data_IF_110692801431
#
_entry.id   IF_110692801431
#
_cell.length_a   1.000
_cell.length_b   1.000
_cell.length_c   1.000
_cell.angle_alpha   90.00
_cell.angle_beta   90.00
_cell.angle_gamma   90.00
#
_symmetry.space_group_name_H-M   'P 1'
#
loop_
_entity.id
_entity.type
_entity.pdbx_description
1 polymer ?
#
# COMPACT_ATOMS: atom_id res chain seq x y z
N UNK A 1 56.59 17.12 -7.76
CA UNK A 1 55.60 17.52 -7.06
C UNK A 1 54.44 16.60 -7.66
N UNK A 2 53.97 15.76 -7.20
CA UNK A 2 54.04 14.48 -6.24
C UNK A 2 52.51 13.90 -6.56
N UNK A 3 53.25 12.23 -7.33
CA UNK A 3 52.31 11.65 -7.11
C UNK A 3 51.99 10.91 -5.57
N UNK A 4 50.55 11.23 -5.16
CA UNK A 4 49.55 10.83 -4.06
C UNK A 4 48.44 11.53 -4.36
N UNK A 5 47.69 10.62 -4.83
CA UNK A 5 46.06 10.53 -4.10
C UNK A 5 45.36 9.86 -5.05
N UNK A 6 45.60 8.41 -5.36
CA UNK A 6 45.08 7.31 -6.42
C UNK A 6 45.28 6.24 -5.53
N UNK A 7 45.09 5.97 -4.56
CA UNK A 7 44.98 5.06 -3.23
C UNK A 7 43.85 4.67 -2.59
N UNK A 8 42.85 5.13 -2.41
CA UNK A 8 41.45 4.51 -1.47
C UNK A 8 40.17 4.13 -2.01
N UNK A 9 40.56 3.61 -3.37
CA UNK A 9 39.12 3.17 -3.73
C UNK A 9 38.97 1.71 -3.82
N UNK A 10 39.64 0.50 -3.35
CA UNK A 10 39.61 -0.98 -3.54
C UNK A 10 39.51 -1.69 -2.95
N UNK A 11 39.07 -1.27 -1.63
CA UNK A 11 38.78 -2.15 -0.24
C UNK A 11 37.59 -1.99 -0.07
N UNK A 12 36.58 -2.45 -1.07
CA UNK A 12 35.06 -2.56 -0.15
C UNK A 12 33.83 -2.89 -1.31
N UNK A 13 34.95 -4.33 -1.63
CA UNK A 13 34.23 -5.05 -2.50
C UNK A 13 34.72 -6.72 -2.54
N UNK A 14 35.03 -7.27 -1.51
CA UNK A 14 35.59 -8.31 -1.34
C UNK A 14 34.73 -9.22 -0.02
N UNK A 15 33.61 -8.76 0.58
CA UNK A 15 32.27 -9.28 1.47
C UNK A 15 30.98 -9.44 1.25
N UNK A 16 30.79 -9.67 0.20
CA UNK A 16 29.40 -10.18 -0.26
C UNK A 16 29.13 -11.38 -1.54
N UNK A 17 30.12 -12.56 -1.05
CA UNK A 17 30.09 -13.79 -1.56
C UNK A 17 30.09 -14.62 -0.63
N UNK A 18 28.93 -14.99 -0.32
CA UNK A 18 28.86 -16.43 0.99
C UNK A 18 27.98 -16.01 1.97
N UNK A 19 26.52 -16.19 1.37
CA UNK A 19 25.13 -16.32 2.13
C UNK A 19 24.08 -16.61 0.74
N UNK A 20 24.62 -17.98 0.58
CA UNK A 20 23.26 -18.73 -0.20
C UNK A 20 22.63 -19.56 0.98
N UNK A 21 21.53 -18.43 2.26
CA UNK A 21 20.71 -18.90 3.12
C UNK A 21 19.59 -19.70 1.98
N UNK A 22 19.95 -20.88 2.40
CA UNK A 22 18.44 -21.38 1.79
C UNK A 22 17.18 -21.06 2.80
N UNK A 23 16.79 -20.40 1.66
CA UNK A 23 15.24 -20.20 2.25
C UNK A 23 14.53 -20.93 2.40
N UNK A 24 14.39 -22.42 3.54
CA UNK A 24 13.23 -22.66 3.38
C UNK A 24 11.65 -22.11 3.13
N UNK A 25 11.16 -22.83 2.18
CA UNK A 25 9.63 -22.62 1.90
C UNK A 25 8.82 -22.71 2.99
N UNK A 26 8.44 -22.26 4.14
CA UNK A 26 7.50 -22.12 4.63
C UNK A 26 6.31 -21.68 3.80
N UNK A 27 4.84 -23.12 4.46
CA UNK A 27 3.85 -23.02 3.44
C UNK A 27 2.95 -21.33 3.11
N UNK A 28 2.90 -20.92 2.14
CA UNK A 28 2.36 -20.01 1.56
C UNK A 28 1.16 -19.91 2.47
N UNK A 29 0.17 -19.97 2.84
CA UNK A 29 -0.84 -19.69 3.91
C UNK A 29 -0.98 -18.83 5.10
N UNK A 30 0.15 -18.62 5.48
CA UNK A 30 0.62 -17.30 7.02
C UNK A 30 0.97 -16.20 6.45
N UNK A 31 1.46 -15.97 5.18
CA UNK A 31 2.20 -14.84 4.72
C UNK A 31 1.03 -13.41 4.28
N UNK A 32 -0.45 -14.09 4.46
CA UNK A 32 -1.48 -13.06 4.67
C UNK A 32 -2.05 -11.60 5.25
N UNK A 33 -1.01 -12.38 6.41
CA UNK A 33 -1.56 -11.17 7.80
C UNK A 33 -0.38 -10.47 8.01
N UNK A 34 0.03 -9.49 7.01
CA UNK A 34 0.86 -8.42 7.47
C UNK A 34 0.50 -7.16 8.92
N UNK A 35 0.47 -7.48 9.72
CA UNK A 35 0.14 -6.94 10.57
C UNK A 35 0.58 -5.36 10.90
N UNK A 36 0.19 -4.80 9.83
CA UNK A 36 0.75 -3.28 9.70
C UNK A 36 0.45 -2.56 10.32
N UNK A 37 -0.44 -2.27 11.04
CA UNK A 37 -0.55 -1.47 11.98
C UNK A 37 -0.22 -1.29 13.66
N UNK A 38 -0.92 -3.15 14.10
CA UNK A 38 0.32 -3.76 14.58
C UNK A 38 1.87 -3.06 14.94
N UNK A 39 2.59 -3.58 13.63
CA UNK A 39 3.47 -3.15 13.51
C UNK A 39 3.98 -1.52 14.19
N UNK A 40 3.50 -0.81 13.29
CA UNK A 40 3.20 1.20 13.68
C UNK A 40 3.34 1.38 14.98
N UNK A 41 2.34 0.70 16.29
CA UNK A 41 1.89 1.04 16.96
C UNK A 41 2.97 0.10 18.18
N UNK A 42 3.34 -0.78 17.55
CA UNK A 42 5.15 -1.92 18.51
C UNK A 42 5.83 -0.71 17.98
N UNK A 43 6.32 -0.43 17.10
CA UNK A 43 7.42 0.96 16.61
C UNK A 43 7.16 2.40 17.46
N UNK A 44 5.90 2.43 17.50
CA UNK A 44 5.12 3.58 18.30
C UNK A 44 5.76 3.92 20.06
N UNK A 45 5.49 2.66 20.19
CA UNK A 45 6.18 1.71 21.77
C UNK A 45 7.36 1.81 22.05
N UNK A 46 8.29 1.48 21.22
CA UNK A 46 9.95 1.82 21.08
C UNK A 46 10.42 3.13 21.02
N UNK A 47 9.45 4.09 19.93
CA UNK A 47 10.25 5.62 19.95
C UNK A 47 10.40 5.80 21.25
N UNK A 48 11.45 6.51 22.02
CA UNK A 48 11.85 7.42 23.00
C UNK A 48 11.08 8.37 23.50
N UNK A 49 10.49 8.97 22.32
CA UNK A 49 9.85 10.57 22.37
C UNK A 49 8.32 10.16 22.80
N UNK A 50 7.67 9.09 22.71
CA UNK A 50 6.29 8.35 22.94
C UNK A 50 6.40 7.77 24.46
N UNK A 51 7.82 8.04 24.91
CA UNK A 51 7.82 7.51 26.88
C UNK A 51 6.64 7.70 27.55
N UNK A 52 6.01 8.92 27.68
CA UNK A 52 4.68 9.55 28.14
C UNK A 52 3.76 8.88 27.76
N UNK A 53 3.81 8.07 26.63
CA UNK A 53 2.17 7.53 25.75
C UNK A 53 2.21 5.85 26.04
N UNK A 54 3.34 5.55 26.26
CA UNK A 54 3.84 3.80 26.25
C UNK A 54 2.10 3.21 26.77
N UNK A 55 2.03 3.39 27.66
CA UNK A 55 0.62 2.87 28.30
C UNK A 55 -0.56 2.85 27.71
N UNK A 56 -0.79 4.43 26.90
CA UNK A 56 -1.95 4.54 26.05
C UNK A 56 -1.63 4.14 24.66
N UNK A 57 -0.50 3.82 24.22
CA UNK A 57 0.16 2.92 23.21
C UNK A 57 -0.23 1.59 23.15
N UNK A 58 0.04 0.77 24.35
CA UNK A 58 -0.40 -0.33 25.19
C UNK A 58 -1.57 -0.48 25.22
N UNK A 59 -2.85 0.38 25.53
CA UNK A 59 -4.39 0.24 25.32
C UNK A 59 -4.61 0.15 23.63
N UNK A 60 -3.85 0.62 22.95
CA UNK A 60 -4.59 0.58 21.42
C UNK A 60 -4.03 -0.25 20.91
N UNK A 61 -2.93 -0.97 21.35
CA UNK A 61 -2.25 -2.32 21.01
C UNK A 61 -3.26 -3.38 20.92
N UNK A 62 -3.68 -3.63 22.53
CA UNK A 62 -4.82 -4.44 23.35
C UNK A 62 -6.45 -3.89 22.52
N UNK A 63 -6.49 -2.95 22.41
CA UNK A 63 -7.62 -2.55 21.22
C UNK A 63 -7.91 -3.23 19.98
N UNK A 64 -6.14 -2.82 19.10
CA UNK A 64 -6.43 -3.07 17.70
C UNK A 64 -6.32 -5.12 18.17
N UNK A 65 -6.06 -5.80 19.11
CA UNK A 65 -6.18 -7.11 18.91
C UNK A 65 -7.72 -7.54 19.25
N UNK A 66 -8.18 -7.18 19.73
CA UNK A 66 -9.84 -6.56 19.79
C UNK A 66 -10.49 -7.01 18.88
N UNK A 67 -10.14 -5.51 17.81
CA UNK A 67 -10.31 -5.28 16.44
C UNK A 67 -10.16 -6.46 15.38
N UNK A 68 -9.27 -7.01 15.10
CA UNK A 68 -8.91 -7.78 14.41
C UNK A 68 -9.48 -8.96 14.93
N UNK A 69 -9.47 -9.71 16.21
CA UNK A 69 -10.04 -10.68 16.33
C UNK A 69 -11.64 -10.75 16.32
N UNK A 70 -12.08 -9.69 16.26
CA UNK A 70 -13.81 -9.38 15.98
C UNK A 70 -14.25 -9.17 14.74
N UNK A 71 -13.10 -8.90 13.82
CA UNK A 71 -13.19 -9.12 11.74
C UNK A 71 -12.87 -10.36 11.66
N UNK A 72 -12.16 -10.99 12.63
CA UNK A 72 -11.83 -12.40 11.91
C UNK A 72 -12.91 -13.71 12.43
N UNK A 73 -13.84 -13.00 13.55
CA UNK A 73 -14.86 -13.61 13.81
C UNK A 73 -15.90 -13.60 13.31
N UNK A 74 -16.30 -12.49 12.08
CA UNK A 74 -17.25 -12.83 10.93
C UNK A 74 -17.52 -13.82 10.64
N UNK A 75 -18.68 -14.14 10.67
CA UNK A 75 -19.31 -15.27 9.89
C UNK A 75 -20.43 -15.00 8.74
N UNK A 76 -20.72 -13.02 8.29
CA UNK A 76 -21.53 -12.87 7.43
C UNK A 76 -20.93 -13.12 6.16
N UNK A 77 -20.97 -12.94 5.30
CA UNK A 77 -20.68 -12.71 3.96
C UNK A 77 -20.69 -11.83 2.61
N UNK A 78 -20.41 -11.43 1.75
CA UNK A 78 -20.80 -10.36 0.96
C UNK A 78 -20.52 -8.88 1.57
N UNK A 79 -21.74 -8.28 0.60
CA UNK A 79 -22.52 -7.05 1.48
C UNK A 79 -22.26 -6.82 2.81
N UNK A 80 -23.14 -7.80 3.46
CA UNK A 80 -23.41 -7.82 4.96
C UNK A 80 -22.11 -7.96 5.74
N UNK A 81 -20.87 -8.50 5.24
CA UNK A 81 -19.62 -8.82 6.16
C UNK A 81 -18.56 -7.62 5.81
N UNK A 82 -18.77 -6.46 4.41
CA UNK A 82 -18.18 -5.38 4.55
C UNK A 82 -19.09 -4.18 5.32
N UNK A 83 -20.14 -4.43 5.75
CA UNK A 83 -21.02 -3.68 6.79
C UNK A 83 -20.57 -4.09 7.76
N UNK A 84 -20.39 -5.12 8.40
CA UNK A 84 -19.92 -5.57 9.80
C UNK A 84 -18.75 -5.07 9.83
N UNK A 85 -17.83 -5.00 9.10
CA UNK A 85 -16.39 -5.03 8.83
C UNK A 85 -16.26 -3.36 9.01
N UNK A 86 -16.65 -2.09 7.98
CA UNK A 86 -16.99 -1.20 8.32
C UNK A 86 -17.33 -0.29 9.79
N UNK A 87 -18.67 -1.07 10.54
CA UNK A 87 -18.82 -0.91 11.96
C UNK A 87 -17.67 -1.04 12.80
N UNK A 88 -17.12 -2.11 12.95
CA UNK A 88 -15.89 -2.83 13.36
C UNK A 88 -14.57 -1.36 12.88
N UNK A 89 -14.94 -0.90 11.62
CA UNK A 89 -12.89 0.13 11.36
C UNK A 89 -13.93 1.53 12.20
N UNK A 90 -15.23 1.86 11.83
CA UNK A 90 -15.54 2.73 12.85
C UNK A 90 -14.68 3.04 14.27
N UNK A 91 -15.61 1.76 14.20
CA UNK A 91 -15.55 1.94 16.47
C UNK A 91 -14.04 1.85 17.27
N UNK A 92 -13.21 1.04 15.91
CA UNK A 92 -11.83 1.21 16.12
C UNK A 92 -11.52 2.65 16.02
N UNK A 93 -11.76 3.14 14.83
CA UNK A 93 -10.94 4.68 14.75
C UNK A 93 -11.50 5.61 15.90
N UNK A 94 -12.62 5.70 15.89
CA UNK A 94 -12.86 6.63 16.99
C UNK A 94 -12.49 6.43 18.20
N UNK A 95 -12.10 5.03 18.95
CA UNK A 95 -11.36 4.79 20.08
C UNK A 95 -10.23 4.95 20.24
N UNK A 96 -9.27 4.75 18.81
CA UNK A 96 -8.33 5.21 18.63
C UNK A 96 -7.85 6.78 18.39
N UNK A 97 -8.04 7.65 17.55
CA UNK A 97 -8.05 8.59 16.64
C UNK A 97 -8.72 9.62 18.17
N UNK A 98 -9.84 9.67 18.70
CA UNK A 98 -10.36 10.26 19.23
C UNK A 98 -10.57 10.12 20.77
N UNK A 99 -10.61 8.66 21.62
CA UNK A 99 -10.77 8.47 23.17
C UNK A 99 -9.51 8.34 23.47
N UNK A 100 -8.50 7.54 22.61
CA UNK A 100 -7.23 7.37 23.22
C UNK A 100 -5.90 9.04 22.71
N UNK A 101 -6.18 9.10 21.12
CA UNK A 101 -5.18 10.34 21.03
C UNK A 101 -5.55 11.41 21.04
N UNK A 102 -6.73 12.23 20.66
CA UNK A 102 -7.22 13.51 20.68
C UNK A 102 -7.15 13.82 22.00
N UNK A 103 -7.93 12.94 23.06
CA UNK A 103 -8.55 12.97 24.42
C UNK A 103 -7.14 12.93 25.45
N UNK A 104 -6.16 11.73 25.75
CA UNK A 104 -5.51 11.44 26.51
C UNK A 104 -3.98 11.53 25.95
N UNK A 105 -3.65 11.75 24.60
CA UNK A 105 -2.37 11.66 24.15
C UNK A 105 -2.08 13.00 24.61
N UNK A 106 -0.38 12.78 24.44
CA UNK A 106 0.55 14.08 24.61
C UNK A 106 0.91 14.76 23.34
N UNK A 107 1.51 15.81 23.90
CA UNK A 107 1.28 16.89 22.43
C UNK A 107 2.36 15.98 21.51
N UNK A 108 3.23 14.70 21.46
CA UNK A 108 4.02 14.02 20.50
C UNK A 108 2.93 13.48 19.78
N UNK A 109 2.58 12.30 20.62
CA UNK A 109 1.57 11.78 19.67
C UNK A 109 0.47 12.45 19.16
N UNK A 110 0.27 13.47 19.62
CA UNK A 110 -1.15 14.17 19.15
C UNK A 110 -0.63 15.04 17.84
N UNK A 111 0.56 15.59 17.71
CA UNK A 111 1.65 16.06 16.67
C UNK A 111 2.15 15.23 15.40
N UNK A 112 2.42 14.30 16.02
CA UNK A 112 3.60 12.87 15.33
C UNK A 112 1.88 12.22 14.46
N UNK A 113 0.63 12.80 14.81
CA UNK A 113 -0.19 11.31 14.45
C UNK A 113 0.56 10.76 12.62
N UNK A 114 0.38 11.87 11.91
CA UNK A 114 0.51 11.79 10.51
C UNK A 114 2.23 10.58 9.91
N UNK A 115 3.18 11.06 11.23
CA UNK A 115 4.40 10.68 11.01
C UNK A 115 4.26 9.27 11.06
N UNK A 116 3.71 8.89 12.49
CA UNK A 116 3.42 7.47 13.49
C UNK A 116 2.49 6.29 12.45
N UNK A 117 2.20 7.71 11.71
CA UNK A 117 1.12 6.60 10.84
C UNK A 117 -0.27 6.08 11.25
N UNK A 118 -0.35 5.99 12.41
CA UNK A 118 -1.25 5.12 13.88
C UNK A 118 -2.54 5.17 12.83
N UNK A 119 -3.50 6.37 12.44
CA UNK A 119 -4.35 6.60 11.82
C UNK A 119 -4.59 5.71 10.54
N UNK A 120 -3.61 6.23 9.26
CA UNK A 120 -3.26 5.58 8.12
C UNK A 120 -3.42 4.21 7.91
N UNK A 121 -2.02 3.91 8.99
CA UNK A 121 -2.26 2.39 9.14
C UNK A 121 -3.43 1.25 9.16
N UNK A 122 -4.19 1.58 10.30
CA UNK A 122 -5.56 0.95 10.29
C UNK A 122 -6.48 0.67 9.28
N UNK A 123 -6.49 1.95 7.89
CA UNK A 123 -6.60 1.98 6.52
C UNK A 123 -5.93 0.45 5.60
N UNK A 124 -5.03 0.98 5.80
CA UNK A 124 -3.72 -0.02 4.79
C UNK A 124 -4.53 -1.57 5.52
N UNK A 125 -4.17 -1.89 6.96
CA UNK A 125 -4.78 -3.18 7.35
C UNK A 125 -5.91 -3.58 6.85
N UNK A 126 -6.92 -2.53 7.11
CA UNK A 126 -8.37 -2.84 7.15
C UNK A 126 -8.69 -3.32 5.25
N UNK A 127 -7.95 -2.72 4.46
CA UNK A 127 -7.97 -3.22 2.93
C UNK A 127 -7.50 -4.94 2.84
N UNK A 128 -6.66 -5.48 3.39
CA UNK A 128 -6.15 -6.22 3.33
C UNK A 128 -7.55 -7.50 3.69
N UNK A 129 -8.04 -7.30 5.23
CA UNK A 129 -9.25 -8.16 5.42
C UNK A 129 -10.49 -7.85 4.38
N UNK A 130 -10.39 -6.74 3.65
CA UNK A 130 -11.37 -6.56 2.52
C UNK A 130 -11.53 -7.74 1.14
N UNK A 131 -10.11 -8.03 1.14
CA UNK A 131 -10.01 -9.52 0.38
C UNK A 131 -9.79 -10.80 1.18
N UNK A 132 -10.95 -10.91 1.08
CA UNK A 132 -11.87 -11.96 1.73
C UNK A 132 -12.91 -12.96 0.79
N UNK A 133 -12.39 -13.89 0.32
CA UNK A 133 -12.85 -15.00 -0.35
C UNK A 133 -14.67 -15.04 -0.13
N UNK A 134 -15.33 -14.33 1.20
CA UNK A 134 -16.77 -14.75 1.41
C UNK A 134 -16.98 -13.13 0.95
N UNK A 135 -16.38 -12.26 0.41
CA UNK A 135 -15.80 -9.98 -0.26
C UNK A 135 -16.23 -11.19 -1.45
N UNK A 136 -15.26 -11.03 -1.84
CA UNK A 136 -14.20 -11.26 -3.53
C UNK A 136 -14.19 -12.73 -3.64
N UNK A 137 -15.58 -13.03 -3.95
CA UNK A 137 -15.27 -14.71 -4.30
C UNK A 137 -14.23 -15.48 -5.33
N UNK A 138 -14.33 -14.33 -6.51
CA UNK A 138 -13.43 -14.83 -7.55
C UNK A 138 -11.92 -14.26 -7.59
N UNK A 139 -11.56 -14.28 -6.69
CA UNK A 139 -10.20 -13.85 -6.30
C UNK A 139 -9.28 -15.32 -5.87
N UNK A 140 -9.99 -16.13 -4.99
CA UNK A 140 -9.38 -17.53 -4.73
C UNK A 140 -8.72 -18.18 -6.04
N UNK A 141 -9.31 -18.14 -7.52
CA UNK A 141 -9.00 -19.04 -8.99
C UNK A 141 -7.78 -18.16 -9.03
N UNK A 142 -7.26 -17.36 -8.60
CA UNK A 142 -5.76 -16.45 -9.19
C UNK A 142 -5.04 -16.43 -8.01
N UNK A 143 -3.90 -17.09 -8.29
CA UNK A 143 -2.19 -17.33 -7.24
C UNK A 143 -2.01 -15.74 -7.11
N UNK A 144 -2.78 -14.36 -6.69
CA UNK A 144 -2.55 -13.38 -6.63
C UNK A 144 -1.88 -12.71 -4.95
N UNK A 145 -1.04 -11.95 -5.04
CA UNK A 145 -0.51 -11.59 -3.55
C UNK A 145 -1.17 -10.24 -3.13
N UNK A 146 -2.24 -10.41 -2.40
CA UNK A 146 -2.95 -8.75 -1.94
C UNK A 146 -1.95 -8.09 -0.84
N UNK A 147 -1.83 -6.91 -0.60
CA UNK A 147 -1.08 -6.22 0.73
C UNK A 147 -0.32 -5.14 0.20
N UNK A 148 0.65 -4.17 1.05
CA UNK A 148 1.42 -3.29 0.84
C UNK A 148 2.89 -4.43 -0.02
N UNK A 149 3.70 -3.48 -0.85
CA UNK A 149 4.13 -4.26 -1.72
C UNK A 149 5.22 -3.09 -2.15
N UNK A 150 6.37 -2.93 -2.73
CA UNK A 150 7.06 -1.85 -3.53
C UNK A 150 6.60 -2.53 -5.03
N UNK A 151 5.66 -1.76 -5.31
CA UNK A 151 5.27 -2.03 -6.94
C UNK A 151 6.30 -1.34 -8.18
N UNK A 152 6.26 -2.23 -8.76
CA UNK A 152 7.05 -2.17 -10.79
C UNK A 152 6.41 -0.63 -11.00
N UNK A 153 7.32 0.02 -11.60
CA UNK A 153 7.02 1.40 -12.07
C UNK A 153 7.53 1.25 -13.67
N UNK A 154 8.65 1.02 -13.65
CA UNK A 154 9.50 0.65 -15.08
C UNK A 154 10.76 0.09 -14.90
N UNK A 155 11.30 -0.34 -16.06
CA UNK A 155 12.55 -1.15 -16.07
C UNK A 155 13.39 -0.38 -17.27
N UNK A 156 14.56 0.05 -17.50
CA UNK A 156 15.26 0.76 -18.18
C UNK A 156 17.06 0.26 -18.24
N UNK A 157 17.52 -0.37 -19.47
CA UNK A 157 18.27 -1.05 -19.84
C UNK A 157 19.73 0.27 -19.53
N UNK A 158 20.98 0.27 -18.86
CA UNK A 158 21.88 1.73 -18.48
C UNK A 158 23.07 1.47 -18.99
N UNK A 159 23.48 0.52 -19.86
CA UNK A 159 25.22 0.10 -20.11
C UNK A 159 26.18 1.54 -19.87
N UNK A 160 27.07 1.53 -19.09
CA UNK A 160 28.11 2.72 -18.98
C UNK A 160 28.62 2.94 -20.54
N UNK A 161 28.99 1.79 -20.91
CA UNK A 161 29.63 2.15 -22.43
C UNK A 161 29.13 0.81 -23.56
N UNK A 162 29.93 1.33 -24.46
CA UNK A 162 29.50 -0.09 -25.43
C UNK A 162 30.06 -1.00 -25.45
N UNK A 163 31.07 -1.05 -25.18
CA UNK A 163 31.92 -2.75 -23.93
C UNK A 163 31.16 -3.46 -23.39
N UNK A 164 29.92 -2.62 -22.48
CA UNK A 164 29.27 -3.25 -21.25
C UNK A 164 28.34 -3.93 -22.12
N UNK A 165 28.09 -3.65 -22.90
CA UNK A 165 27.02 -4.62 -23.57
C UNK A 165 27.10 -6.36 -23.65
N UNK A 166 28.65 -6.16 -23.37
CA UNK A 166 28.89 -8.03 -23.55
C UNK A 166 29.07 -8.79 -22.05
N UNK A 167 28.52 -7.62 -21.47
CA UNK A 167 28.95 -8.25 -19.76
C UNK A 167 27.35 -8.20 -18.95
N UNK A 168 27.91 -8.45 -17.63
CA UNK A 168 26.68 -8.66 -17.38
C UNK A 168 25.64 -7.15 -17.15
N UNK A 169 23.97 -7.60 -17.90
CA UNK A 169 23.47 -6.21 -18.43
C UNK A 169 23.11 -4.98 -16.90
N UNK A 170 23.36 -4.04 -17.09
CA UNK A 170 22.93 -2.92 -16.05
C UNK A 170 21.90 -2.56 -16.44
N UNK A 171 21.43 -2.64 -15.44
CA UNK A 171 19.52 -2.23 -15.67
C UNK A 171 19.07 -1.62 -14.55
N UNK A 172 18.33 -0.28 -14.60
CA UNK A 172 17.47 0.24 -13.63
C UNK A 172 15.98 0.17 -13.49
N UNK A 173 15.72 -0.42 -12.46
CA UNK A 173 14.70 -0.84 -11.99
C UNK A 173 13.88 0.31 -11.29
N UNK A 174 12.67 0.47 -11.22
CA UNK A 174 12.12 2.04 -10.61
C UNK A 174 10.80 1.06 -10.18
N UNK A 175 10.77 1.56 -8.99
CA UNK A 175 9.49 0.71 -8.07
C UNK A 175 9.23 1.86 -7.33
N UNK A 176 8.11 1.64 -6.59
CA UNK A 176 7.37 2.56 -5.02
C UNK A 176 6.72 2.03 -4.47
N UNK A 177 6.83 2.17 -3.16
CA UNK A 177 5.79 1.19 -1.98
C UNK A 177 4.22 1.71 -2.05
N UNK A 178 3.72 1.10 -1.87
CA UNK A 178 1.96 1.21 -2.27
C UNK A 178 1.53 0.40 -0.98
N UNK A 179 0.34 1.58 -0.40
CA UNK A 179 -0.87 1.42 0.84
C UNK A 179 -1.10 0.13 0.50
N UNK A 180 -1.85 -0.49 -0.19
CA UNK A 180 -2.58 -1.72 -0.73
C UNK A 180 -1.84 -1.92 -2.00
N UNK A 181 -1.74 -3.36 -2.40
CA UNK A 181 -1.85 -3.78 -3.63
C UNK A 181 -2.18 -5.24 -4.12
N UNK A 182 -2.61 -5.41 -5.77
CA UNK A 182 -3.42 -6.60 -5.95
C UNK A 182 -2.56 -7.02 -6.87
N UNK A 183 -1.46 -7.55 -6.93
CA UNK A 183 -0.33 -8.31 -8.01
C UNK A 183 0.21 -9.89 -7.95
N UNK A 184 1.33 -9.62 -8.31
CA UNK A 184 2.04 -11.06 -8.50
C UNK A 184 3.66 -10.37 -8.21
N UNK A 185 4.42 -11.45 -7.74
CA UNK A 185 5.80 -10.95 -8.11
C UNK A 185 6.24 -11.84 -9.02
N UNK A 186 7.01 -11.02 -9.35
CA UNK A 186 7.78 -11.98 -10.76
C UNK A 186 9.44 -12.05 -10.88
N UNK A 187 9.97 -13.09 -11.35
CA UNK A 187 11.11 -13.59 -11.37
C UNK A 187 11.77 -12.85 -12.83
N UNK A 188 13.07 -12.49 -12.80
CA UNK A 188 13.51 -11.99 -14.45
C UNK A 188 14.89 -13.01 -13.79
N UNK A 189 15.56 -12.79 -14.98
CA UNK A 189 17.08 -12.95 -15.54
C UNK A 189 17.39 -11.90 -17.07
N UNK A 190 18.19 -11.28 -16.99
CA UNK A 190 18.89 -10.95 -18.09
C UNK A 190 20.40 -11.01 -18.41
N UNK A 191 20.88 -11.57 -19.91
CA UNK A 191 22.42 -12.11 -19.98
C UNK A 191 22.27 -11.85 -21.39
N UNK A 192 23.39 -11.49 -21.56
CA UNK A 192 23.88 -11.40 -22.75
C UNK A 192 23.88 -12.98 -23.46
N UNK A 193 24.56 -14.31 -22.90
CA UNK A 193 24.80 -15.25 -23.30
C UNK A 193 23.59 -16.42 -23.09
N UNK A 194 22.71 -16.47 -24.03
CA UNK A 194 21.88 -17.69 -24.38
C UNK A 194 22.10 -18.83 -22.75
N UNK A 195 22.83 -18.84 -22.67
CA UNK A 195 23.10 -20.14 -21.38
C UNK A 195 22.72 -19.30 -19.77
N UNK A 196 22.39 -18.18 -20.18
CA UNK A 196 22.58 -17.41 -18.66
C UNK A 196 23.54 -18.17 -17.45
N UNK A 197 24.90 -18.25 -17.94
CA UNK A 197 25.85 -17.88 -17.25
C UNK A 197 25.81 -17.22 -16.16
N UNK A 198 25.72 -17.89 -14.82
CA UNK A 198 25.81 -17.11 -13.46
C UNK A 198 26.71 -15.70 -13.29
N UNK A 199 28.00 -15.45 -14.15
CA UNK A 199 28.72 -14.33 -14.43
C UNK A 199 28.32 -13.03 -15.04
N UNK A 200 27.82 -13.71 -16.08
CA UNK A 200 27.00 -12.78 -17.02
C UNK A 200 25.38 -12.69 -16.84
N UNK A 201 24.81 -13.08 -15.65
CA UNK A 201 23.11 -12.71 -15.44
C UNK A 201 23.08 -12.29 -14.23
N UNK A 202 21.83 -10.95 -14.69
CA UNK A 202 21.55 -10.48 -13.73
C UNK A 202 19.91 -10.99 -13.45
N UNK A 203 19.39 -11.43 -11.86
CA UNK A 203 18.76 -11.89 -12.35
C UNK A 203 18.26 -10.90 -10.33
N UNK A 204 16.82 -11.05 -10.67
CA UNK A 204 16.38 -10.94 -9.76
C UNK A 204 14.62 -10.54 -9.37
N UNK A 205 13.94 -9.81 -8.70
CA UNK A 205 12.44 -10.53 -8.65
C UNK A 205 11.76 -8.70 -8.29
N UNK A 206 10.68 -8.88 -9.20
CA UNK A 206 9.60 -7.41 -8.82
C UNK A 206 8.11 -7.50 -8.53
N UNK A 207 7.60 -7.02 -8.40
CA UNK A 207 6.22 -6.99 -7.72
C UNK A 207 5.30 -6.06 -9.00
N UNK A 208 4.41 -7.15 -9.56
CA UNK A 208 3.95 -6.46 -10.64
C UNK A 208 2.37 -6.11 -10.49
N UNK A 209 2.18 -5.09 -9.76
CA UNK A 209 0.99 -4.81 -9.17
C UNK A 209 -0.45 -4.49 -10.14
N UNK A 210 -1.09 -5.20 -10.59
CA UNK A 210 -2.25 -4.77 -11.39
C UNK A 210 -3.65 -4.19 -11.00
N UNK A 211 -3.35 -3.79 -9.63
CA UNK A 211 -4.31 -2.96 -8.76
C UNK A 211 -2.89 -2.58 -8.00
N UNK A 212 -3.49 -1.18 -7.49
CA UNK A 212 -2.83 -0.15 -5.99
C UNK A 212 -3.89 0.83 -5.74
N UNK A 213 -3.67 0.95 -4.13
CA UNK A 213 -4.55 1.76 -3.69
C UNK A 213 -3.60 2.84 -2.24
N UNK A 214 -3.67 4.04 -2.55
CA UNK A 214 -3.36 4.62 -1.66
C UNK A 214 -3.88 5.27 -0.42
N UNK A 215 -3.73 5.21 1.04
CA UNK A 215 -4.71 5.54 2.01
C UNK A 215 -4.50 6.72 2.23
N UNK A 216 -5.54 7.58 2.49
CA UNK A 216 -4.69 8.90 3.25
C UNK A 216 -6.08 9.69 4.24
N UNK A 217 -5.81 10.21 5.34
CA UNK A 217 -6.51 10.72 6.71
C UNK A 217 -6.98 11.91 5.73
N UNK A 218 -6.34 12.72 5.57
CA UNK A 218 -6.46 14.09 5.07
C UNK A 218 -5.31 14.22 3.12
N UNK A 219 -6.71 14.51 2.65
CA UNK A 219 -6.30 14.84 0.99
C UNK A 219 -6.24 16.16 0.64
N UNK A 220 -5.37 16.85 0.39
CA UNK A 220 -5.02 17.91 -0.18
C UNK A 220 -4.32 17.88 -1.81
N UNK A 221 -4.05 19.15 -2.30
CA UNK A 221 -3.91 19.25 -3.62
C UNK A 221 -2.26 18.41 -3.57
N UNK A 222 -1.31 19.09 -2.56
CA UNK A 222 0.11 18.13 -3.41
C UNK A 222 -0.12 16.62 -3.00
N UNK A 223 -1.16 15.96 -2.57
CA UNK A 223 -0.81 14.77 -2.27
C UNK A 223 -2.05 14.05 -3.35
N UNK A 224 -3.06 15.20 -3.67
CA UNK A 224 -3.45 14.48 -5.07
C UNK A 224 -3.06 14.56 -6.01
N UNK A 225 -1.54 15.28 -6.81
CA UNK A 225 -0.74 15.29 -7.56
C UNK A 225 0.58 14.69 -7.71
N UNK A 226 0.95 13.82 -6.20
CA UNK A 226 1.17 13.39 -5.57
C UNK A 226 0.92 11.68 -6.49
N UNK A 227 -0.38 11.74 -6.20
CA UNK A 227 -1.06 10.22 -6.48
C UNK A 227 -1.29 10.28 -7.97
N UNK A 228 -1.80 11.10 -8.81
CA UNK A 228 -1.80 11.36 -9.92
C UNK A 228 -0.43 11.23 -11.06
N UNK A 229 0.91 11.55 -10.31
CA UNK A 229 1.69 11.36 -10.57
C UNK A 229 2.68 9.57 -10.18
N UNK A 230 2.05 9.13 -9.22
CA UNK A 230 2.54 7.87 -8.91
C UNK A 230 1.27 7.17 -9.97
N UNK A 231 0.34 7.11 -10.14
CA UNK A 231 -0.67 6.09 -11.08
C UNK A 231 -0.32 6.38 -12.20
N UNK A 232 0.34 7.54 -12.93
CA UNK A 232 0.82 7.60 -14.08
C UNK A 232 2.08 6.83 -14.26
N UNK A 233 3.20 6.73 -13.22
CA UNK A 233 3.86 5.49 -13.63
C UNK A 233 3.54 4.26 -13.13
N UNK A 234 2.70 3.94 -11.99
CA UNK A 234 2.14 2.61 -12.84
C UNK A 234 1.64 1.99 -13.50
N UNK A 235 0.83 2.85 -14.34
CA UNK A 235 0.42 2.27 -15.63
C UNK A 235 1.48 2.49 -16.78
N UNK A 236 2.53 3.14 -15.85
CA UNK A 236 3.70 2.72 -17.34
C UNK A 236 4.02 2.01 -17.76
N UNK A 237 4.09 1.14 -16.34
CA UNK A 237 4.88 -0.25 -15.71
C UNK A 237 3.95 -1.22 -16.44
N UNK A 238 2.79 -1.01 -15.52
CA UNK A 238 1.33 -1.94 -16.41
C UNK A 238 0.19 -1.38 -16.99
N UNK A 239 -0.17 -0.86 -17.62
CA UNK A 239 -1.12 -0.22 -18.44
C UNK A 239 -2.48 -0.51 -18.27
N UNK A 240 -2.60 -1.86 -17.81
CA UNK A 240 -4.04 -2.38 -17.07
C UNK A 240 -4.16 -1.93 -16.30
N UNK A 241 -2.76 -1.59 -15.05
CA UNK A 241 -3.57 -1.18 -13.57
C UNK A 241 -4.24 -0.62 -13.39
N UNK A 242 -5.24 -1.03 -12.34
CA UNK A 242 -5.94 0.24 -11.30
C UNK A 242 -5.37 0.70 -10.33
N UNK A 243 -5.31 2.25 -10.48
CA UNK A 243 -5.13 3.13 -9.33
C UNK A 243 -6.09 3.90 -8.65
N UNK A 244 -6.26 3.56 -7.23
CA UNK A 244 -7.34 3.82 -6.50
C UNK A 244 -6.53 4.77 -5.46
N UNK A 245 -7.45 6.01 -4.45
CA UNK A 245 -6.79 6.33 -3.75
C UNK A 245 -8.34 6.53 -2.71
N UNK A 246 -8.16 6.15 -1.20
CA UNK A 246 -8.87 5.90 -0.04
C UNK A 246 -8.71 7.26 0.87
N UNK A 247 -9.67 8.18 0.84
CA UNK A 247 -9.60 9.61 2.06
C UNK A 247 -10.31 9.67 2.61
N UNK A 248 -10.03 9.71 3.87
CA UNK A 248 -11.11 10.14 4.93
C UNK A 248 -11.43 11.48 5.22
N UNK A 249 -10.88 12.56 4.83
CA UNK A 249 -11.59 13.75 4.67
C UNK A 249 -10.84 14.68 3.43
N UNK A 250 -11.18 15.29 2.67
CA UNK A 250 -10.88 16.09 1.63
C UNK A 250 -10.62 17.73 2.06
N UNK A 251 -9.60 17.87 2.26
CA UNK A 251 -8.69 19.16 2.92
C UNK A 251 -8.58 20.28 0.98
N UNK A 252 -8.87 20.08 0.31
CA UNK A 252 -9.02 20.74 -1.26
C UNK A 252 -10.25 20.73 -1.87
N UNK A 253 -10.28 21.51 -2.65
CA UNK A 253 -11.39 21.72 -3.75
C UNK A 253 -11.85 20.08 -4.68
N UNK A 254 -12.43 19.49 -4.67
CA UNK A 254 -13.24 18.29 -5.56
C UNK A 254 -12.49 18.55 -7.10
N UNK A 255 -11.86 17.99 -7.40
CA UNK A 255 -11.26 17.50 -8.85
C UNK A 255 -11.26 16.62 -9.65
N UNK A 256 -11.66 16.92 -10.82
CA UNK A 256 -12.68 15.49 -11.64
C UNK A 256 -10.83 14.40 -11.79
N UNK A 257 -10.57 13.49 -11.30
CA UNK A 257 -10.09 12.23 -11.62
C UNK A 257 -9.85 12.02 -13.09
N UNK A 258 -10.58 12.51 -13.81
CA UNK A 258 -10.53 11.67 -15.38
C UNK A 258 -9.65 12.95 -16.41
N UNK A 259 -8.83 13.92 -15.40
CA UNK A 259 -7.60 14.39 -16.48
C UNK A 259 -6.20 14.20 -15.61
N UNK A 260 -6.49 13.04 -14.85
CA UNK A 260 -5.58 12.42 -14.57
C UNK A 260 -5.28 10.78 -14.63
N UNK A 261 -4.00 9.82 -13.95
CA UNK A 261 -4.06 8.53 -14.32
C UNK A 261 -4.87 7.23 -13.07
N UNK A 262 -5.22 8.34 -11.84
CA UNK A 262 -6.18 7.79 -11.27
C UNK A 262 -7.69 7.14 -11.57
N UNK A 263 -7.99 6.02 -11.21
CA UNK A 263 -9.15 5.77 -12.13
C UNK A 263 -10.51 6.03 -10.71
N UNK A 264 -10.05 6.30 -9.32
CA UNK A 264 -10.95 7.07 -8.46
C UNK A 264 -10.70 7.06 -7.81
N UNK A 265 -10.93 8.13 -6.96
CA UNK A 265 -11.23 8.59 -5.36
C UNK A 265 -11.99 8.35 -4.58
N UNK A 266 -12.02 7.70 -3.14
CA UNK A 266 -13.05 7.19 -2.63
C UNK A 266 -13.21 8.22 -1.36
N UNK A 267 -14.14 9.01 -0.93
CA UNK A 267 -14.28 10.15 -0.25
C UNK A 267 -15.00 9.50 1.38
N UNK A 268 -14.38 8.11 1.86
CA UNK A 268 -14.95 7.23 2.80
C UNK A 268 -15.89 8.16 4.07
N UNK A 269 -15.69 9.52 4.15
CA UNK A 269 -16.61 9.58 5.33
C UNK A 269 -17.47 10.91 4.73
N UNK A 270 -17.53 11.15 3.70
CA UNK A 270 -18.15 11.97 2.86
C UNK A 270 -18.23 13.70 3.29
N UNK A 271 -16.71 13.74 3.79
CA UNK A 271 -16.54 15.01 4.39
C UNK A 271 -15.77 15.94 4.30
N UNK A 272 -15.72 17.19 4.50
CA UNK A 272 -14.33 17.83 4.13
C UNK A 272 -13.64 18.05 6.10
N UNK A 273 -11.83 18.25 5.45
CA UNK A 273 -11.53 18.16 6.32
C UNK A 273 -11.52 19.28 7.70
N UNK A 274 -11.66 19.25 9.19
CA UNK A 274 -12.18 20.53 9.91
C UNK A 274 -11.17 21.53 10.19
N UNK A 275 -11.96 22.82 9.81
CA UNK A 275 -11.13 24.15 9.89
C UNK A 275 -9.79 24.37 10.86
N UNK A 276 -8.76 24.51 10.84
CA UNK A 276 -7.23 24.74 11.43
C UNK A 276 -7.74 25.13 13.20
N UNK A 277 -8.81 26.01 13.39
CA UNK A 277 -8.74 26.95 14.42
C UNK A 277 -9.70 25.63 15.20
N UNK A 278 -10.21 24.72 14.53
CA UNK A 278 -11.41 23.62 15.69
C UNK A 278 -10.55 22.23 15.41
N UNK A 279 -9.34 22.55 14.83
CA UNK A 279 -8.45 20.43 14.95
C UNK A 279 -7.76 19.92 16.31
N UNK A 280 -7.72 20.99 17.55
CA UNK A 280 -7.84 20.85 18.65
C UNK A 280 -8.32 20.75 19.40
N UNK A 281 -9.42 20.95 19.05
CA UNK A 281 -10.67 20.95 20.37
C UNK A 281 -11.48 19.38 19.83
N UNK A 282 -11.37 18.86 21.56
CA UNK A 282 -11.45 17.41 21.08
C UNK A 282 -13.12 17.34 21.12
N UNK A 283 -13.90 17.90 21.34
CA UNK A 283 -15.43 18.18 21.04
C UNK A 283 -15.79 18.03 19.34
N UNK A 284 -15.21 18.98 18.82
CA UNK A 284 -15.07 19.39 17.37
C UNK A 284 -14.60 18.32 16.81
N UNK A 285 -13.27 17.38 17.45
CA UNK A 285 -13.14 16.07 17.01
C UNK A 285 -14.07 15.24 16.32
N UNK A 286 -14.74 15.05 18.19
CA UNK A 286 -15.29 14.33 18.17
C UNK A 286 -16.68 13.61 17.94
N UNK A 287 -17.27 15.21 17.46
CA UNK A 287 -18.71 15.92 17.14
C UNK A 287 -18.85 15.65 15.07
N UNK A 288 -16.89 15.62 14.66
CA UNK A 288 -16.65 15.20 13.14
C UNK A 288 -17.01 13.93 13.20
N UNK A 289 -16.32 12.50 13.83
CA UNK A 289 -16.47 11.57 13.84
C UNK A 289 -17.30 10.87 14.05
N UNK A 290 -18.69 11.73 14.90
CA UNK A 290 -20.01 11.10 14.75
C UNK A 290 -20.82 11.36 13.68
N UNK A 291 -20.24 12.86 13.39
CA UNK A 291 -21.73 13.07 12.44
C UNK A 291 -20.86 12.25 10.79
N UNK A 292 -19.84 12.04 10.85
CA UNK A 292 -19.17 11.68 9.62
C UNK A 292 -18.17 10.07 9.58
N UNK A 293 -19.28 9.39 10.05
CA UNK A 293 -18.23 7.79 9.75
C UNK A 293 -18.08 7.69 8.63
N UNK A 294 -17.04 6.60 8.62
CA UNK A 294 -16.87 5.98 7.17
C UNK A 294 -18.03 5.12 7.05
N UNK A 295 -18.21 5.47 5.86
CA UNK A 295 -19.65 4.90 5.16
C UNK A 295 -19.44 3.31 4.44
N UNK A 296 -20.25 2.64 4.44
CA UNK A 296 -20.15 1.26 3.96
C UNK A 296 -21.01 1.22 2.52
N UNK A 297 -21.43 2.01 2.06
CA UNK A 297 -21.85 2.17 0.78
C UNK A 297 -20.48 3.00 -0.22
N UNK A 298 -19.51 3.39 0.61
CA UNK A 298 -18.28 3.66 0.09
C UNK A 298 -17.29 2.93 -0.58
N UNK A 299 -17.25 2.25 1.06
CA UNK A 299 -16.02 0.83 1.42
C UNK A 299 -17.07 -0.22 0.16
N UNK A 300 -18.42 -0.61 -0.07
CA UNK A 300 -18.90 -0.97 -0.98
C UNK A 300 -18.31 -0.65 -2.41
N UNK A 301 -18.17 0.38 -2.85
CA UNK A 301 -18.20 0.85 -4.01
C UNK A 301 -16.48 0.26 -4.65
N UNK A 302 -15.28 0.47 -3.75
CA UNK A 302 -14.05 0.19 -3.77
C UNK A 302 -14.28 -1.07 -4.33
N UNK A 303 -14.73 -2.07 -3.41
CA UNK A 303 -15.09 -3.61 -3.32
C UNK A 303 -15.98 -3.63 -4.59
N UNK A 304 -16.58 -3.27 -5.52
CA UNK A 304 -17.40 -3.44 -6.30
C UNK A 304 -16.11 -2.90 -7.77
N UNK A 305 -15.72 -1.97 -7.28
CA UNK A 305 -14.25 -2.00 -8.14
C UNK A 305 -13.00 -3.10 -8.63
N UNK A 306 -12.67 -3.32 -7.23
CA UNK A 306 -11.86 -4.34 -7.55
C UNK A 306 -12.91 -5.81 -8.09
N UNK A 307 -13.72 -6.34 -7.49
CA UNK A 307 -15.07 -6.96 -8.26
C UNK A 307 -14.64 -7.13 -9.76
N UNK A 308 -15.14 -6.15 -10.40
CA UNK A 308 -15.52 -5.67 -11.74
C UNK A 308 -14.08 -6.03 -12.21
N UNK A 309 -13.00 -5.35 -11.81
CA UNK A 309 -11.78 -5.23 -12.09
C UNK A 309 -11.42 -6.86 -12.66
N UNK A 310 -11.60 -7.78 -11.23
CA UNK A 310 -11.23 -9.12 -11.34
C UNK A 310 -11.95 -9.96 -12.66
N UNK A 311 -13.25 -9.74 -12.87
CA UNK A 311 -14.10 -9.91 -13.79
C UNK A 311 -13.72 -9.77 -14.96
N UNK A 312 -13.44 -8.75 -15.14
CA UNK A 312 -13.34 -7.97 -17.00
C UNK A 312 -12.49 -9.25 -17.67
N UNK A 313 -12.78 -9.00 -18.61
CA UNK A 313 -11.57 -9.90 -19.84
C UNK A 313 -10.84 -8.94 -20.11
N UNK A 314 -9.43 -9.31 -20.03
CA UNK A 314 -8.30 -8.84 -20.75
C UNK A 314 -8.35 -8.73 -22.02
N UNK A 315 -7.42 -8.19 -22.87
CA UNK A 315 -7.34 -7.70 -24.14
C UNK A 315 -6.36 -9.47 -24.64
N UNK A 316 -7.61 -9.87 -25.57
CA UNK A 316 -7.33 -10.95 -26.14
C UNK A 316 -7.30 -11.23 -27.23
N UNK A 317 -6.25 -11.46 -28.79
CA UNK A 317 -6.09 -11.20 -29.66
C UNK A 317 -7.17 -11.85 -30.88
N UNK A 318 -7.28 -13.28 -30.11
CA UNK A 318 -8.16 -13.79 -30.70
C UNK A 318 -9.66 -13.86 -30.20
N UNK A 319 -9.88 -13.68 -29.17
CA UNK A 319 -11.26 -12.85 -28.83
C UNK A 319 -11.86 -11.09 -29.19
N UNK A 320 -10.89 -10.73 -29.81
CA UNK A 320 -10.83 -9.77 -30.08
C UNK A 320 -11.51 -9.72 -31.64
N UNK A 321 -11.04 -10.60 -32.53
CA UNK A 321 -11.27 -10.94 -33.79
C UNK A 321 -12.68 -11.55 -33.74
N UNK A 322 -13.10 -12.54 -33.12
CA UNK A 322 -14.56 -13.51 -32.86
C UNK A 322 -14.97 -12.33 -32.18
N UNK A 323 -15.46 -11.66 -31.77
CA UNK A 323 -16.21 -10.50 -31.13
C UNK A 323 -16.37 -9.39 -32.23
N UNK A 324 -15.28 -9.09 -33.14
CA UNK A 324 -15.23 -7.35 -34.23
C UNK A 324 -14.84 -6.84 -33.66
N UNK A 325 -14.36 -6.73 -32.25
CA UNK A 325 -14.27 -5.30 -31.70
C UNK A 325 -13.01 -5.61 -30.59
N UNK A 326 -12.00 -4.51 -30.34
CA UNK A 326 -10.56 -4.61 -29.88
C UNK A 326 -11.07 -3.80 -28.09
N UNK A 327 -12.25 -4.02 -28.00
CA UNK A 327 -12.60 -3.35 -26.19
C UNK A 327 -13.91 -4.27 -26.23
#
# INVERSE_FOLDING_TARGET
MSEQTLENFDEVNETNAEMDEQISEEPHKDRLIAAIHKEKIMAAIDNPKAKEDIDLLKEALSAYEYWIKSIKSLTTSGIQKVDDMTRLLNGYKDYLEVDLIASKGSDFLKRQKGQLKLDNSVMEEFLIHLVDPSILSNLPGFDLEPGPKTAFMSLAFRPSSISKLNEKPEVVIKDKDQDFTIGKTIHYKFSPDSNFNSRSTLSGKLHLAVLAAECKVNYDKTMFQECAGTAARLKYGCPIAKYFVLVEYLDMQAEDVRMTEIDNVFLLRKAKRLPFEKRSSLAEVRNQHKEHPIHTEVVLKFVNEIQNFINTKWYDPAAAISRGSFI
#
